data_IF_014406224058
#
_entry.id   IF_014406224058
#
_cell.length_a   1.000
_cell.length_b   1.000
_cell.length_c   1.000
_cell.angle_alpha   90.00
_cell.angle_beta   90.00
_cell.angle_gamma   90.00
#
_symmetry.space_group_name_H-M   'P 1'
#
loop_
_entity.id
_entity.type
_entity.pdbx_description
1 polymer ?
#
# COMPACT_ATOMS: atom_id res chain seq x y z
N UNK A 1 14.38 14.37 -33.14
CA UNK A 1 13.61 14.17 -32.38
C UNK A 1 13.58 15.01 -30.96
N UNK A 2 12.36 15.77 -30.61
CA UNK A 2 12.15 16.06 -29.27
C UNK A 2 11.85 14.36 -28.26
N UNK A 3 12.78 13.76 -27.83
CA UNK A 3 12.22 12.93 -26.70
C UNK A 3 11.54 13.84 -25.37
N UNK A 4 10.51 13.71 -25.35
CA UNK A 4 9.64 14.02 -24.29
C UNK A 4 9.90 13.20 -23.51
N UNK A 5 9.83 13.18 -21.92
CA UNK A 5 10.19 12.73 -20.83
C UNK A 5 9.28 12.13 -20.55
N UNK A 6 9.28 10.77 -20.47
CA UNK A 6 7.83 10.16 -19.59
C UNK A 6 7.35 10.48 -18.55
N UNK A 7 5.96 10.92 -18.92
CA UNK A 7 5.02 10.85 -17.29
C UNK A 7 5.16 10.21 -16.51
N UNK A 8 5.50 10.78 -15.41
CA UNK A 8 5.22 9.71 -14.35
C UNK A 8 4.75 8.82 -13.74
N UNK A 9 3.40 8.27 -14.15
CA UNK A 9 2.90 7.11 -14.87
C UNK A 9 3.25 5.94 -15.54
N UNK A 10 4.28 6.72 -16.53
CA UNK A 10 4.96 5.50 -17.40
C UNK A 10 6.20 5.32 -16.92
N UNK A 11 6.53 6.46 -15.84
CA UNK A 11 8.20 6.25 -15.01
C UNK A 11 8.01 4.98 -14.23
N UNK A 12 6.51 5.20 -13.26
CA UNK A 12 5.99 4.24 -11.99
C UNK A 12 6.38 3.16 -13.09
N UNK A 13 5.34 2.51 -14.02
CA UNK A 13 5.10 1.36 -14.45
C UNK A 13 6.23 0.63 -15.29
N UNK A 14 7.74 1.46 -15.63
CA UNK A 14 8.54 1.14 -15.78
C UNK A 14 9.47 0.68 -14.69
N UNK A 15 9.57 1.48 -13.11
CA UNK A 15 10.09 1.04 -12.30
C UNK A 15 9.37 -0.43 -11.63
N UNK A 16 8.00 -0.89 -11.74
CA UNK A 16 7.95 -1.82 -11.71
C UNK A 16 8.12 -3.11 -12.60
N UNK A 17 8.65 -2.96 -13.57
CA UNK A 17 9.35 -3.53 -14.73
C UNK A 17 10.83 -3.69 -14.63
N UNK A 18 10.96 -3.05 -13.64
CA UNK A 18 12.33 -3.46 -12.63
C UNK A 18 13.57 -1.87 -14.01
N UNK A 19 13.14 -1.30 -14.35
CA UNK A 19 13.98 -0.26 -14.40
C UNK A 19 14.16 0.86 -13.89
N UNK A 20 15.39 0.74 -13.42
CA UNK A 20 16.75 1.44 -12.09
C UNK A 20 16.51 2.87 -12.95
N UNK A 21 16.48 3.53 -14.04
CA UNK A 21 16.96 4.29 -14.81
C UNK A 21 15.46 5.34 -14.96
N UNK A 22 14.73 4.47 -14.67
CA UNK A 22 12.83 4.87 -14.93
C UNK A 22 12.48 5.62 -13.79
N UNK A 23 13.12 4.89 -12.74
CA UNK A 23 12.88 4.52 -11.19
C UNK A 23 14.24 6.40 -10.56
N UNK A 24 14.92 6.04 -11.03
CA UNK A 24 15.75 7.44 -10.85
C UNK A 24 14.79 8.83 -11.59
N UNK A 25 14.27 8.87 -12.44
CA UNK A 25 13.47 9.90 -13.04
C UNK A 25 12.46 10.09 -12.31
N UNK A 26 11.44 9.19 -12.04
CA UNK A 26 10.59 9.10 -10.67
C UNK A 26 10.81 9.76 -9.64
N UNK A 27 11.82 9.39 -9.22
CA UNK A 27 12.67 9.99 -7.63
C UNK A 27 12.31 11.30 -8.27
N UNK A 28 13.18 11.99 -9.28
CA UNK A 28 13.49 13.38 -9.03
C UNK A 28 12.32 14.10 -9.93
N UNK A 29 11.04 13.09 -10.16
CA UNK A 29 10.07 14.41 -10.19
C UNK A 29 8.90 13.91 -9.51
N UNK A 30 9.07 13.01 -8.22
CA UNK A 30 7.90 13.01 -7.26
C UNK A 30 8.54 13.40 -5.99
N UNK A 31 10.10 13.16 -5.84
CA UNK A 31 10.65 13.21 -3.91
C UNK A 31 10.37 14.41 -3.88
N UNK A 32 10.71 15.78 -4.78
CA UNK A 32 10.46 17.09 -4.11
C UNK A 32 8.77 17.32 -3.12
N UNK A 33 7.72 16.56 -3.76
CA UNK A 33 6.76 16.50 -3.15
C UNK A 33 7.02 15.51 -1.64
N UNK A 34 7.76 14.60 -1.70
CA UNK A 34 7.28 13.49 -0.92
C UNK A 34 8.52 14.05 0.35
N UNK A 35 9.55 14.48 -0.13
CA UNK A 35 10.29 15.58 0.92
C UNK A 35 9.97 16.34 1.34
N UNK A 36 9.10 17.87 0.78
CA UNK A 36 8.28 18.23 1.28
C UNK A 36 7.13 18.13 2.41
N UNK A 37 6.54 16.67 2.76
CA UNK A 37 5.41 16.09 3.43
C UNK A 37 6.63 15.85 4.30
N UNK A 38 7.81 15.04 4.09
CA UNK A 38 8.62 14.41 5.26
C UNK A 38 9.29 15.58 6.57
N UNK A 39 9.74 16.70 5.54
CA UNK A 39 9.95 18.32 6.45
C UNK A 39 9.07 18.90 7.01
N UNK A 40 7.81 18.83 6.13
CA UNK A 40 6.92 19.42 7.23
C UNK A 40 6.67 18.82 8.65
N UNK A 41 6.32 17.42 8.48
CA UNK A 41 6.03 16.45 9.50
C UNK A 41 7.44 16.28 10.48
N UNK A 42 8.24 16.01 10.38
CA UNK A 42 9.46 15.71 11.22
C UNK A 42 10.60 17.50 11.37
N UNK A 43 11.05 17.81 12.59
CA UNK A 43 11.99 18.46 12.56
C UNK A 43 13.29 18.79 11.70
N UNK A 44 13.67 17.60 12.23
CA UNK A 44 15.41 17.28 11.33
C UNK A 44 15.51 17.00 10.15
N UNK A 45 16.72 17.31 9.11
CA UNK A 45 16.55 17.23 7.93
C UNK A 45 16.91 15.24 7.58
N UNK A 46 17.68 14.85 8.58
CA UNK A 46 18.17 13.53 8.41
C UNK A 46 16.95 12.38 8.38
N UNK A 47 16.01 12.85 9.94
CA UNK A 47 14.84 12.18 9.88
C UNK A 47 13.85 12.00 8.58
N UNK A 48 13.87 13.36 7.84
CA UNK A 48 12.81 13.69 6.56
C UNK A 48 13.70 12.98 5.36
N UNK A 49 14.71 13.06 5.24
CA UNK A 49 15.63 11.91 4.15
C UNK A 49 15.53 10.09 4.63
N UNK A 50 15.40 10.02 5.68
CA UNK A 50 15.43 8.28 5.61
C UNK A 50 13.71 8.13 5.64
N UNK A 51 13.12 9.18 6.42
CA UNK A 51 11.72 8.93 5.90
C UNK A 51 11.13 8.46 4.49
N UNK A 52 11.92 9.70 3.65
CA UNK A 52 11.45 9.95 2.15
C UNK A 52 12.53 8.52 1.56
N UNK A 53 13.55 8.35 1.80
CA UNK A 53 14.77 7.20 1.34
C UNK A 53 13.49 5.87 1.49
N UNK A 54 12.76 5.67 2.68
CA UNK A 54 11.67 4.33 3.11
C UNK A 54 10.27 4.59 2.16
N UNK A 55 10.24 5.55 1.93
CA UNK A 55 9.21 5.92 0.93
C UNK A 55 9.51 5.04 -0.58
N UNK A 56 10.48 5.65 -1.03
CA UNK A 56 10.95 5.28 -2.34
C UNK A 56 11.70 3.49 -2.75
N UNK A 57 11.85 3.45 -1.52
CA UNK A 57 11.94 1.90 -1.11
C UNK A 57 10.59 0.69 -1.26
N UNK A 58 10.23 1.19 -0.38
CA UNK A 58 8.29 0.97 -1.12
C UNK A 58 8.11 0.89 -1.85
N UNK A 59 7.94 2.27 -2.66
CA UNK A 59 7.53 2.56 -3.61
C UNK A 59 8.00 1.65 -5.01
N UNK A 60 9.53 1.19 -4.94
CA UNK A 60 9.91 0.09 -5.81
C UNK A 60 9.80 -1.36 -5.39
N UNK A 61 9.11 -1.63 -4.30
CA UNK A 61 8.65 -2.94 -3.92
C UNK A 61 7.45 -3.24 -4.36
N UNK A 62 6.33 -1.94 -4.48
CA UNK A 62 4.81 -2.04 -4.66
C UNK A 62 4.54 -1.46 -5.81
N UNK A 63 5.79 -0.74 -6.71
CA UNK A 63 5.70 -0.81 -8.43
C UNK A 63 4.79 -1.69 -9.00
N UNK A 64 5.46 -2.96 -8.77
CA UNK A 64 4.56 -3.77 -10.29
C UNK A 64 3.33 -4.19 -9.58
N UNK A 65 2.63 -3.88 -8.79
CA UNK A 65 1.23 -4.01 -8.42
C UNK A 65 0.71 -2.70 -8.60
N UNK A 66 1.01 -1.95 -8.84
CA UNK A 66 0.61 -0.27 -9.27
C UNK A 66 -0.14 -0.81 -10.85
N UNK A 67 -1.35 -0.35 -10.54
CA UNK A 67 -2.97 -0.69 -11.51
C UNK A 67 -3.43 0.41 -11.75
N UNK A 68 -3.36 1.05 -12.82
CA UNK A 68 -4.58 2.03 -12.86
C UNK A 68 -5.71 2.52 -13.38
N UNK A 69 -6.52 2.72 -12.27
CA UNK A 69 -7.98 2.62 -12.13
C UNK A 69 -8.43 3.04 -13.04
N UNK A 70 -9.53 2.46 -14.35
CA UNK A 70 -9.68 2.53 -15.68
C UNK A 70 -10.92 3.60 -15.92
N UNK A 71 -11.53 4.03 -14.53
CA UNK A 71 -13.05 4.60 -14.60
C UNK A 71 -12.94 5.49 -15.01
N UNK A 72 -11.64 6.33 -14.64
CA UNK A 72 -11.34 8.00 -15.03
C UNK A 72 -10.73 8.46 -16.30
N UNK A 73 -9.43 7.76 -15.99
CA UNK A 73 -8.01 8.13 -16.83
C UNK A 73 -7.47 7.58 -17.41
N UNK A 74 -8.02 6.32 -18.09
CA UNK A 74 -7.32 6.11 -19.21
C UNK A 74 -6.59 6.48 -20.41
N UNK A 75 -7.54 7.46 -21.03
CA UNK A 75 -6.79 7.76 -22.19
C UNK A 75 -6.10 9.43 -21.79
N UNK A 76 -6.34 9.84 -20.69
CA UNK A 76 -5.84 11.26 -20.51
C UNK A 76 -4.27 11.11 -20.25
N UNK A 77 -3.17 11.21 -20.51
CA UNK A 77 -2.04 11.80 -19.97
C UNK A 77 -2.14 12.27 -18.45
N UNK A 78 -2.44 13.79 -18.43
CA UNK A 78 -2.83 13.94 -17.35
C UNK A 78 -3.43 13.99 -16.36
N UNK A 79 -4.37 12.90 -16.70
CA UNK A 79 -5.08 12.09 -15.56
C UNK A 79 -4.46 11.04 -15.22
N UNK A 80 -3.44 10.28 -15.65
CA UNK A 80 -3.06 9.33 -15.52
C UNK A 80 -1.84 9.44 -14.53
N UNK A 81 -0.93 10.85 -15.01
CA UNK A 81 0.31 11.20 -14.35
C UNK A 81 -0.19 11.72 -12.83
N UNK A 82 -2.04 12.25 -13.10
CA UNK A 82 -2.29 12.56 -11.88
C UNK A 82 -2.53 11.70 -10.57
N UNK A 83 -3.28 10.57 -11.37
CA UNK A 83 -3.34 9.45 -10.01
C UNK A 83 -2.11 8.84 -10.00
N UNK A 84 -1.23 8.50 -10.54
CA UNK A 84 0.51 7.81 -10.19
C UNK A 84 0.99 8.61 -9.20
N UNK A 85 0.89 10.03 -9.20
CA UNK A 85 1.03 11.44 -8.12
C UNK A 85 0.32 11.07 -6.94
N UNK A 86 -0.81 10.73 -7.02
CA UNK A 86 -1.94 10.35 -5.76
C UNK A 86 -1.52 9.54 -4.94
N UNK A 87 -1.01 8.21 -5.81
CA UNK A 87 -0.83 7.13 -5.26
C UNK A 87 0.41 7.01 -4.45
N UNK A 88 1.21 7.83 -4.82
CA UNK A 88 2.88 8.25 -4.62
C UNK A 88 2.29 8.98 -3.21
N UNK A 89 1.64 9.86 -3.21
CA UNK A 89 1.45 10.90 -1.81
C UNK A 89 0.81 9.90 -0.94
N UNK A 90 -0.35 8.92 -1.28
CA UNK A 90 -1.20 8.28 -0.56
C UNK A 90 0.01 7.27 0.35
N UNK A 91 0.84 6.53 -0.36
CA UNK A 91 2.00 5.51 -0.21
C UNK A 91 2.81 6.33 1.01
N UNK A 92 3.41 7.43 1.09
CA UNK A 92 4.12 8.40 1.56
C UNK A 92 3.54 8.44 3.00
N UNK A 93 2.27 9.12 2.21
CA UNK A 93 1.37 9.05 3.71
C UNK A 93 1.11 7.90 4.72
N UNK A 94 0.81 6.53 4.22
CA UNK A 94 0.94 5.38 4.83
C UNK A 94 2.51 5.30 6.19
N UNK A 95 3.43 5.35 5.01
CA UNK A 95 4.58 5.14 5.14
C UNK A 95 5.53 5.66 6.59
N UNK A 96 4.95 6.93 6.87
CA UNK A 96 5.06 7.72 7.61
C UNK A 96 4.14 7.48 8.86
N UNK A 97 2.90 7.42 8.49
CA UNK A 97 2.14 6.99 9.97
C UNK A 97 3.01 5.47 10.36
N UNK A 98 3.00 4.73 9.86
CA UNK A 98 3.66 3.58 9.87
C UNK A 98 5.06 3.67 10.84
N UNK A 99 5.71 4.65 10.17
CA UNK A 99 7.10 4.52 10.68
C UNK A 99 6.96 5.48 12.26
N UNK A 100 6.16 6.58 12.06
CA UNK A 100 5.66 6.92 13.37
C UNK A 100 5.09 6.22 14.81
N UNK A 101 4.33 5.20 14.40
CA UNK A 101 3.48 4.74 15.10
C UNK A 101 4.41 3.79 15.95
N UNK A 102 5.49 3.16 15.04
CA UNK A 102 6.35 2.15 15.36
C UNK A 102 7.65 2.67 16.03
N UNK A 103 7.36 4.07 15.80
CA UNK A 103 8.55 4.83 16.61
C UNK A 103 9.97 5.24 16.48
N UNK A 104 10.09 5.02 14.93
CA UNK A 104 11.64 5.45 14.21
C UNK A 104 11.67 6.50 14.26
N UNK A 105 10.97 7.78 14.32
CA UNK A 105 10.81 9.12 14.79
C UNK A 105 10.61 9.73 16.04
N UNK A 106 11.47 10.32 16.40
CA UNK A 106 11.07 11.07 17.75
C UNK A 106 10.99 12.43 17.95
N UNK A 107 11.31 13.03 16.64
CA UNK A 107 11.17 15.02 16.55
C UNK A 107 10.37 15.30 15.48
N UNK A 108 8.89 14.72 16.13
CA UNK A 108 7.67 15.13 15.24
C UNK A 108 7.26 16.02 15.45
N UNK A 109 6.75 16.82 14.67
CA UNK A 109 6.30 18.35 14.94
C UNK A 109 4.36 18.02 15.32
N UNK A 110 4.12 19.03 16.11
CA UNK A 110 3.28 19.16 16.96
C UNK A 110 2.13 20.21 15.78
N UNK A 111 0.65 20.41 16.26
CA UNK A 111 0.24 21.45 15.41
C UNK A 111 0.14 22.66 15.59
N UNK A 112 1.28 23.29 16.26
CA UNK A 112 1.74 24.40 16.12
C UNK A 112 3.21 24.88 15.15
N UNK A 113 3.50 23.84 15.01
CA UNK A 113 4.55 23.69 13.68
C UNK A 113 4.01 23.59 12.46
N UNK A 114 3.15 22.32 12.34
CA UNK A 114 1.91 22.05 10.85
C UNK A 114 0.77 22.94 10.86
N UNK A 115 0.41 23.77 11.57
CA UNK A 115 -0.75 24.46 11.00
C UNK A 115 -0.64 25.65 10.22
N UNK A 116 0.87 26.53 10.59
CA UNK A 116 1.16 27.53 9.89
C UNK A 116 1.13 27.21 8.24
N UNK A 117 1.81 26.17 8.26
CA UNK A 117 2.32 25.57 6.92
C UNK A 117 1.10 25.80 5.85
N UNK A 118 0.31 24.81 7.17
CA UNK A 118 -1.23 24.39 6.36
C UNK A 118 -2.07 25.31 5.58
N UNK A 119 -2.13 26.45 6.73
CA UNK A 119 -2.47 27.97 6.37
C UNK A 119 -2.24 28.58 5.21
N UNK A 120 -1.02 28.51 4.96
CA UNK A 120 -0.37 29.22 3.53
C UNK A 120 -0.93 28.60 2.62
N UNK A 121 -1.55 27.47 2.71
CA UNK A 121 -1.75 26.63 1.03
C UNK A 121 -3.35 27.61 0.73
N UNK A 122 -3.19 27.97 -0.28
CA UNK A 122 -4.82 28.33 -1.10
C UNK A 122 -5.46 27.50 -1.13
N UNK A 123 -5.44 26.20 -1.40
CA UNK A 123 -5.86 25.15 -1.89
C UNK A 123 -6.66 24.49 -0.71
N UNK A 124 -6.22 24.77 0.51
CA UNK A 124 -7.47 25.13 1.73
C UNK A 124 -7.84 26.37 2.06
N UNK A 125 -7.90 27.87 1.07
CA UNK A 125 -8.51 28.99 2.06
C UNK A 125 -10.36 28.47 1.92
N UNK A 126 -10.67 27.98 2.35
CA UNK A 126 -12.34 27.64 2.61
C UNK A 126 -12.92 26.82 3.64
N UNK A 127 -11.94 25.73 3.96
CA UNK A 127 -12.23 25.28 4.91
C UNK A 127 -12.13 26.23 6.42
N UNK A 128 -12.81 25.53 7.89
CA UNK A 128 -13.13 26.07 9.11
C UNK A 128 -11.71 26.48 9.24
N UNK A 129 -11.61 27.59 10.81
CA UNK A 129 -10.19 26.50 11.48
C UNK A 129 -10.28 25.68 12.33
N UNK A 130 -11.39 24.87 12.40
CA UNK A 130 -11.71 23.83 12.92
C UNK A 130 -11.49 22.50 12.08
N UNK A 131 -11.56 22.70 10.49
CA UNK A 131 -11.69 21.77 9.28
C UNK A 131 -10.22 21.76 9.12
N UNK A 132 -9.63 22.94 8.93
CA UNK A 132 -7.87 23.14 8.71
C UNK A 132 -7.12 22.56 9.89
N UNK A 133 -7.22 22.48 11.06
CA UNK A 133 -6.97 21.87 12.20
C UNK A 133 -7.35 20.39 12.28
N UNK A 134 -8.49 19.65 12.31
CA UNK A 134 -8.70 18.62 12.19
C UNK A 134 -7.88 17.86 11.02
N UNK A 135 -7.73 18.57 9.76
CA UNK A 135 -7.07 18.01 8.40
C UNK A 135 -5.30 18.12 8.47
N UNK A 136 -5.09 19.38 9.53
CA UNK A 136 -3.93 19.29 9.50
C UNK A 136 -3.23 18.18 10.46
N UNK A 137 -3.41 17.90 11.25
CA UNK A 137 -3.13 16.98 11.85
C UNK A 137 -3.02 15.54 12.02
N UNK A 138 -4.18 15.19 11.21
CA UNK A 138 -4.24 13.87 10.70
C UNK A 138 -3.73 13.66 9.41
N UNK A 139 -3.27 14.61 8.61
CA UNK A 139 -2.83 14.19 6.90
C UNK A 139 -1.47 15.32 6.83
N UNK A 140 -1.00 16.07 7.94
CA UNK A 140 0.55 16.81 8.10
C UNK A 140 0.67 15.77 9.35
N UNK A 141 -0.13 15.85 10.07
CA UNK A 141 0.64 15.29 11.40
C UNK A 141 0.64 14.09 11.72
N UNK A 142 0.49 13.15 10.35
CA UNK A 142 0.24 11.76 10.67
C UNK A 142 -0.24 10.90 12.02
N UNK A 143 -1.00 11.81 12.19
CA UNK A 143 -2.41 11.11 13.51
C UNK A 143 -3.20 10.35 13.15
N UNK A 144 -3.49 9.08 14.28
CA UNK A 144 -4.87 8.32 14.40
C UNK A 144 -5.83 9.25 14.32
N UNK A 145 -7.15 8.81 14.58
CA UNK A 145 -8.38 9.43 14.53
C UNK A 145 -8.50 9.97 16.07
N UNK A 146 -8.32 8.66 16.57
CA UNK A 146 -8.19 8.54 18.23
C UNK A 146 -7.03 9.58 18.53
N UNK A 147 -6.36 9.92 18.46
CA UNK A 147 -5.19 10.80 18.66
C UNK A 147 -5.17 12.06 18.63
N UNK A 148 -5.82 12.14 17.03
CA UNK A 148 -6.01 14.24 17.07
C UNK A 148 -7.39 14.74 17.68
N UNK A 149 -8.39 13.78 17.85
CA UNK A 149 -9.22 13.53 18.80
C UNK A 149 -8.78 14.32 19.88
N UNK A 150 -7.91 13.53 20.87
CA UNK A 150 -7.53 14.05 21.97
C UNK A 150 -6.37 15.36 22.25
N UNK A 151 -5.97 14.97 20.91
CA UNK A 151 -4.81 16.41 20.79
C UNK A 151 -5.95 17.90 20.40
N UNK A 152 -6.97 17.74 19.52
CA UNK A 152 -7.63 18.86 19.54
C UNK A 152 -8.35 18.91 20.45
N UNK A 153 -9.01 18.12 22.07
CA UNK A 153 -9.35 18.30 22.69
C UNK A 153 -11.11 18.13 22.22
N UNK A 154 -12.09 17.09 21.62
CA UNK A 154 -12.85 16.75 20.72
C UNK A 154 -13.25 15.30 21.41
N UNK A 155 -14.44 15.25 20.82
CA UNK A 155 -15.08 13.87 21.11
C UNK A 155 -14.39 13.82 19.98
N UNK A 156 -14.49 11.88 19.12
CA UNK A 156 -14.33 10.77 18.32
C UNK A 156 -15.18 11.54 17.19
N UNK A 157 -16.54 11.55 17.77
CA UNK A 157 -17.90 11.44 16.58
C UNK A 157 -17.83 12.99 16.17
N UNK A 158 -16.90 14.05 16.98
CA UNK A 158 -16.98 15.22 16.38
C UNK A 158 -16.04 15.42 15.19
N UNK A 159 -14.61 14.63 15.40
CA UNK A 159 -13.35 14.64 14.85
C UNK A 159 -13.91 14.13 13.38
N UNK A 160 -14.27 12.52 13.57
CA UNK A 160 -15.04 12.20 12.12
C UNK A 160 -16.19 12.89 11.20
N UNK A 161 -16.84 13.60 12.06
CA UNK A 161 -18.09 14.66 11.14
C UNK A 161 -17.04 15.30 10.57
N UNK A 162 -16.03 16.64 11.28
CA UNK A 162 -15.04 17.68 11.12
C UNK A 162 -14.50 16.45 9.81
N UNK A 163 -13.93 15.43 9.75
CA UNK A 163 -13.07 15.33 8.85
C UNK A 163 -14.25 14.44 7.39
N UNK A 164 -14.85 14.09 7.28
CA UNK A 164 -16.44 14.09 6.89
C UNK A 164 -16.69 15.39 6.06
N UNK A 165 -16.72 16.13 6.66
CA UNK A 165 -17.55 17.80 6.01
C UNK A 165 -16.07 18.40 5.25
N UNK A 166 -14.81 18.12 5.83
CA UNK A 166 -13.88 18.88 5.53
C UNK A 166 -13.26 18.17 3.77
N UNK A 167 -13.36 16.78 4.22
CA UNK A 167 -13.11 16.17 2.88
C UNK A 167 -13.82 16.26 1.59
N UNK A 168 -15.44 15.86 1.88
CA UNK A 168 -16.29 16.47 1.21
C UNK A 168 -16.38 18.38 0.32
N UNK A 169 -15.87 18.47 1.23
CA UNK A 169 -15.74 20.49 1.04
C UNK A 169 -14.28 20.28 -0.27
N UNK A 170 -13.14 19.80 0.47
CA UNK A 170 -12.14 19.46 -0.58
C UNK A 170 -12.08 18.91 -1.81
N UNK A 171 -13.40 18.06 -1.87
CA UNK A 171 -13.31 17.60 -3.22
C UNK A 171 -14.35 18.13 -4.18
N UNK A 172 -15.06 18.90 -3.78
CA UNK A 172 -15.97 19.65 -4.42
C UNK A 172 -15.12 20.89 -4.98
N UNK A 173 -14.34 21.78 -4.34
CA UNK A 173 -13.07 22.51 -4.35
C UNK A 173 -11.95 21.70 -6.00
N UNK A 174 -11.53 20.67 -5.65
CA UNK A 174 -10.81 19.44 -6.45
C UNK A 174 -11.42 19.69 -7.93
N UNK A 175 -12.69 19.02 -7.34
CA UNK A 175 -13.31 18.90 -8.76
C UNK A 175 -13.80 20.53 -9.83
N UNK A 176 -13.83 21.46 -9.09
CA UNK A 176 -14.20 22.77 -9.39
C UNK A 176 -12.70 23.13 -10.38
N UNK A 177 -11.64 23.11 -9.52
CA UNK A 177 -10.53 23.13 -10.20
C UNK A 177 -9.61 22.51 -11.37
N UNK A 178 -10.26 21.04 -11.66
CA UNK A 178 -9.64 20.30 -12.21
C UNK A 178 -10.59 20.39 -13.60
N UNK A 179 -12.12 20.37 -13.33
CA UNK A 179 -12.94 20.32 -14.40
C UNK A 179 -13.50 21.84 -15.21
N UNK A 180 -13.26 22.80 -14.28
CA UNK A 180 -13.94 24.56 -14.79
C UNK A 180 -15.04 24.26 -14.50
N UNK A 181 -15.90 23.44 -13.91
CA UNK A 181 -17.03 22.95 -13.80
C UNK A 181 -17.96 23.39 -12.11
N UNK A 182 -18.81 24.44 -11.99
CA UNK A 182 -18.91 25.43 -10.39
C UNK A 182 -20.22 24.50 -10.24
N UNK A 183 -20.90 23.57 -11.52
CA UNK A 183 -22.17 23.24 -11.11
C UNK A 183 -22.14 21.68 -10.35
N UNK A 184 -22.36 22.40 -8.60
CA UNK A 184 -22.00 21.16 -7.87
C UNK A 184 -23.21 20.24 -7.50
N UNK A 185 -24.46 20.35 -8.48
CA UNK A 185 -25.63 20.10 -8.18
C UNK A 185 -25.79 18.46 -8.48
N UNK A 186 -25.08 17.79 -8.90
CA UNK A 186 -24.94 16.16 -9.13
C UNK A 186 -23.60 15.75 -9.41
N UNK A 187 -22.73 15.28 -8.59
CA UNK A 187 -21.69 14.67 -8.43
C UNK A 187 -22.13 13.43 -7.49
N UNK A 188 -22.95 11.77 -8.04
CA UNK A 188 -23.35 11.16 -7.25
C UNK A 188 -22.67 10.97 -6.62
N UNK A 189 -21.27 11.18 -6.60
CA UNK A 189 -20.76 10.01 -5.66
C UNK A 189 -20.57 10.92 -4.51
N UNK A 190 -20.66 12.15 -4.56
CA UNK A 190 -20.52 13.07 -3.07
C UNK A 190 -21.94 13.84 -2.64
N UNK A 191 -22.59 14.11 -3.66
CA UNK A 191 -24.12 14.41 -3.47
C UNK A 191 -25.28 13.77 -2.83
N UNK A 192 -25.14 12.18 -3.06
CA UNK A 192 -25.75 11.49 -2.17
C UNK A 192 -24.84 11.43 -0.90
N UNK A 193 -25.42 11.91 0.03
CA UNK A 193 -24.83 11.55 1.30
C UNK A 193 -25.82 10.06 1.11
N UNK A 194 -25.34 8.93 2.23
CA UNK A 194 -26.05 7.99 2.13
C UNK A 194 -26.88 7.86 3.55
N UNK A 195 -26.85 8.95 4.43
CA UNK A 195 -27.81 9.85 5.15
C UNK A 195 -29.28 9.82 4.93
N UNK A 196 -29.50 10.15 3.93
CA UNK A 196 -30.77 10.19 3.81
C UNK A 196 -32.06 9.09 3.72
N UNK A 197 -31.06 7.88 3.32
CA UNK A 197 -31.34 6.68 3.20
C UNK A 197 -32.48 6.45 4.31
N UNK A 198 -31.30 6.29 4.96
CA UNK A 198 -31.55 6.27 6.71
C UNK A 198 -32.23 7.23 7.40
N UNK A 199 -31.88 8.44 7.30
CA UNK A 199 -33.12 9.62 7.83
C UNK A 199 -34.49 9.30 7.03
N UNK A 200 -34.58 8.93 6.09
CA UNK A 200 -35.72 9.08 5.59
C UNK A 200 -36.41 7.23 6.42
N UNK A 201 -35.92 6.34 6.57
CA UNK A 201 -36.25 5.49 7.34
C UNK A 201 -36.32 5.65 8.97
N UNK A 202 -35.58 6.06 9.42
CA UNK A 202 -35.68 6.41 11.07
C UNK A 202 -35.83 7.62 11.25
N UNK A 203 -36.01 9.07 10.73
CA UNK A 203 -36.52 9.95 11.34
C UNK A 203 -35.43 11.04 11.57
N UNK A 204 -34.60 10.44 12.16
CA UNK A 204 -33.32 11.19 12.50
C UNK A 204 -31.54 10.52 11.32
N UNK A 205 -30.89 11.26 11.41
CA UNK A 205 -29.89 11.52 10.70
C UNK A 205 -28.76 10.53 11.91
N UNK A 206 -28.23 9.44 11.54
CA UNK A 206 -26.92 8.69 11.71
C UNK A 206 -25.33 9.52 12.41
N UNK A 207 -25.73 9.31 13.63
CA UNK A 207 -24.48 10.72 13.93
C UNK A 207 -23.11 9.15 14.26
N UNK A 208 -22.09 9.89 13.83
CA UNK A 208 -20.76 8.81 14.42
C UNK A 208 -20.86 8.76 16.36
N UNK A 209 -19.84 7.87 16.33
CA UNK A 209 -19.74 6.65 17.83
C UNK A 209 -18.22 6.93 18.00
N UNK A 210 -17.89 6.29 18.83
CA UNK A 210 -16.66 5.88 19.31
C UNK A 210 -16.00 4.84 18.65
N UNK A 211 -16.77 4.11 18.14
CA UNK A 211 -16.60 2.83 17.85
C UNK A 211 -17.02 2.60 15.80
N UNK A 212 -15.46 2.40 15.23
CA UNK A 212 -16.12 1.77 13.76
C UNK A 212 -17.09 0.97 13.73
N UNK A 213 -17.57 0.02 14.49
CA UNK A 213 -17.93 -1.19 14.11
C UNK A 213 -20.01 -0.71 14.49
N UNK A 214 -20.00 0.35 15.19
CA UNK A 214 -21.22 1.17 15.57
C UNK A 214 -21.56 1.86 14.23
N UNK A 215 -20.49 2.48 14.05
CA UNK A 215 -20.82 3.40 12.73
C UNK A 215 -21.60 2.40 11.50
N UNK A 216 -20.55 1.46 11.52
CA UNK A 216 -20.75 0.51 9.98
C UNK A 216 -22.31 0.29 10.68
N UNK A 217 -22.80 -0.19 11.76
CA UNK A 217 -24.16 -1.15 11.63
C UNK A 217 -25.04 -0.39 11.81
N UNK A 218 -24.89 1.32 12.00
CA UNK A 218 -25.99 2.55 11.77
C UNK A 218 -25.70 2.95 10.46
N UNK A 219 -24.93 2.39 9.59
CA UNK A 219 -25.20 2.47 7.98
C UNK A 219 -24.65 3.56 7.31
N UNK A 220 -22.81 4.17 8.34
CA UNK A 220 -22.24 5.32 8.14
C UNK A 220 -21.38 5.22 7.46
N UNK A 221 -20.91 3.65 6.76
CA UNK A 221 -20.28 3.10 6.14
C UNK A 221 -19.47 4.27 5.24
N UNK A 222 -20.34 4.58 4.11
CA UNK A 222 -19.97 6.02 2.99
C UNK A 222 -19.04 6.94 3.99
N UNK A 223 -19.60 7.58 4.87
CA UNK A 223 -18.86 8.96 5.81
C UNK A 223 -17.60 8.20 6.37
N UNK A 224 -17.38 6.84 6.63
CA UNK A 224 -16.03 6.36 7.04
C UNK A 224 -14.92 6.51 6.12
N UNK A 225 -15.58 6.86 4.95
CA UNK A 225 -14.48 7.07 3.54
C UNK A 225 -13.36 7.99 3.59
N UNK A 226 -13.57 9.10 4.26
CA UNK A 226 -12.39 10.50 4.98
C UNK A 226 -11.46 9.78 5.98
N UNK A 227 -11.93 8.96 6.72
CA UNK A 227 -10.83 8.37 8.05
C UNK A 227 -9.74 7.15 7.13
N UNK A 228 -10.54 6.57 6.11
CA UNK A 228 -9.78 5.46 5.12
C UNK A 228 -8.62 5.92 4.13
N UNK A 229 -9.58 7.30 3.76
CA UNK A 229 -8.50 8.21 2.75
C UNK A 229 -7.34 8.91 2.99
N UNK A 230 -7.49 9.33 4.48
CA UNK A 230 -6.28 9.87 5.04
C UNK A 230 -5.33 8.87 6.13
N UNK A 231 -5.70 7.49 5.60
CA UNK A 231 -4.90 6.81 6.42
C UNK A 231 -4.94 6.40 7.78
N UNK A 232 -5.66 7.10 8.91
CA UNK A 232 -6.05 7.93 10.10
C UNK A 232 -6.68 6.50 11.02
N UNK A 233 -6.97 5.42 10.69
CA UNK A 233 -7.46 4.29 10.91
C UNK A 233 -6.28 2.86 11.45
N UNK A 234 -6.43 2.39 12.19
CA UNK A 234 -5.68 0.76 12.59
C UNK A 234 -6.63 -0.37 11.72
N UNK A 235 -5.36 -1.42 11.44
CA UNK A 235 -5.62 -2.19 10.37
C UNK A 235 -6.91 -3.39 11.22
N UNK A 236 -7.12 -3.49 12.06
CA UNK A 236 -8.25 -4.00 12.64
C UNK A 236 -9.58 -3.43 11.93
N UNK A 237 -9.56 -2.16 12.20
CA UNK A 237 -10.87 -0.93 11.22
C UNK A 237 -10.53 -0.99 10.30
N UNK A 238 -9.43 -1.30 9.49
CA UNK A 238 -9.31 -1.05 8.10
C UNK A 238 -10.17 -2.86 7.66
N UNK A 239 -10.07 -3.64 7.80
CA UNK A 239 -10.25 -5.00 7.79
C UNK A 239 -12.16 -5.02 7.93
N UNK A 240 -12.41 -4.05 9.13
CA UNK A 240 -13.96 -4.21 9.64
C UNK A 240 -14.75 -3.67 8.54
N UNK A 241 -14.03 -2.47 7.99
CA UNK A 241 -14.69 -1.40 7.27
C UNK A 241 -14.69 -2.50 5.89
N UNK A 242 -13.62 -3.02 5.28
CA UNK A 242 -13.48 -3.67 3.97
C UNK A 242 -14.51 -4.47 3.99
N UNK A 243 -14.44 -5.42 5.11
CA UNK A 243 -15.08 -6.80 5.07
C UNK A 243 -16.57 -6.57 4.71
N UNK A 244 -17.12 -5.31 6.10
CA UNK A 244 -18.35 -4.80 6.00
C UNK A 244 -18.59 -4.50 3.95
N UNK A 245 -18.29 -3.61 3.45
CA UNK A 245 -17.73 -3.38 2.20
C UNK A 245 -17.96 -4.32 1.12
N UNK A 246 -17.66 -5.19 1.56
CA UNK A 246 -17.54 -6.50 0.40
C UNK A 246 -18.97 -7.20 1.13
N UNK A 247 -19.31 -7.43 1.74
CA UNK A 247 -20.69 -7.77 2.23
C UNK A 247 -21.89 -7.24 1.82
N UNK A 248 -21.67 -5.90 1.28
CA UNK A 248 -23.01 -4.71 0.35
C UNK A 248 -22.80 -5.21 -0.83
N UNK A 249 -21.54 -6.02 -1.45
CA UNK A 249 -21.67 -6.55 -2.63
C UNK A 249 -20.73 -5.77 -4.26
N UNK A 250 -20.75 -6.14 -5.10
CA UNK A 250 -19.95 -5.50 -6.03
C UNK A 250 -19.78 -4.04 -6.60
N UNK A 251 -20.77 -3.67 -6.41
CA UNK A 251 -21.31 -2.16 -7.06
C UNK A 251 -21.11 -1.17 -5.87
N UNK A 252 -21.44 -1.75 -4.78
CA UNK A 252 -20.76 -0.90 -3.69
C UNK A 252 -18.99 -0.63 -3.05
N UNK A 253 -18.75 -2.07 -3.69
CA UNK A 253 -17.20 -1.83 -3.66
C UNK A 253 -16.88 -1.17 -4.50
N UNK A 254 -17.29 -0.82 -5.38
CA UNK A 254 -16.86 0.06 -6.70
C UNK A 254 -16.95 1.44 -6.59
N UNK A 255 -18.22 1.85 -6.09
CA UNK A 255 -18.84 3.23 -5.81
C UNK A 255 -17.85 3.73 -4.72
N UNK A 256 -17.64 2.82 -3.32
CA UNK A 256 -16.52 3.01 -2.58
C UNK A 256 -14.95 3.47 -2.98
N UNK A 257 -14.58 2.12 -3.52
CA UNK A 257 -13.34 2.72 -4.22
C UNK A 257 -12.89 4.56 -4.91
N UNK A 258 -14.11 4.27 -5.66
CA UNK A 258 -14.35 5.68 -6.51
C UNK A 258 -14.12 6.79 -5.45
N UNK A 259 -14.82 6.53 -4.22
CA UNK A 259 -14.97 7.91 -3.44
C UNK A 259 -13.85 7.69 -2.48
N UNK A 260 -13.06 6.61 -2.12
CA UNK A 260 -11.54 6.91 -1.48
C UNK A 260 -10.75 7.50 -2.91
N UNK A 261 -10.57 6.98 -3.55
CA UNK A 261 -9.87 7.42 -4.72
C UNK A 261 -9.95 9.04 -5.07
N UNK A 262 -11.58 9.60 -5.07
CA UNK A 262 -11.19 10.90 -5.43
C UNK A 262 -11.08 11.62 -4.03
N UNK A 263 -11.34 11.01 -3.15
CA UNK A 263 -10.73 11.76 -1.39
C UNK A 263 -9.00 11.85 -1.46
N UNK A 264 -8.91 10.72 -1.80
CA UNK A 264 -7.08 10.81 -1.74
C UNK A 264 -6.55 11.94 -2.95
N UNK A 265 -6.94 12.10 -3.96
CA UNK A 265 -6.53 13.19 -5.24
C UNK A 265 -6.91 14.60 -4.57
N UNK A 266 -8.16 14.28 -4.21
CA UNK A 266 -8.50 15.87 -3.68
C UNK A 266 -7.29 16.26 -2.26
N UNK A 267 -6.82 15.16 -1.24
CA UNK A 267 -6.36 15.59 -0.48
C UNK A 267 -4.97 15.55 -0.86
N UNK A 268 -4.24 14.99 -1.77
CA UNK A 268 -2.98 15.10 -2.71
C UNK A 268 -3.13 16.34 -3.25
N UNK A 269 -4.26 16.84 -4.11
CA UNK A 269 -3.93 18.49 -4.64
C UNK A 269 -4.36 19.61 -3.75
N UNK A 270 -4.59 18.60 -2.36
CA UNK A 270 -4.91 19.97 -1.34
C UNK A 270 -3.31 20.76 -0.65
N UNK A 271 -2.30 19.54 -0.75
CA UNK A 271 -1.01 20.38 -0.16
C UNK A 271 -0.04 19.63 -1.33
N UNK A 272 -0.44 19.76 -2.39
CA UNK A 272 0.64 19.69 -3.65
C UNK A 272 1.50 21.09 -3.77
N UNK A 273 1.45 22.17 -2.97
CA UNK A 273 3.03 22.69 -2.53
C UNK A 273 3.71 22.64 -1.87
N UNK A 274 3.17 21.82 -1.09
CA UNK A 274 4.38 21.48 -0.23
C UNK A 274 5.65 20.71 -1.28
N UNK A 275 6.80 21.44 -1.36
CA UNK A 275 7.53 20.75 -1.41
C UNK A 275 8.82 20.77 -1.19
N UNK A 276 9.67 20.66 -1.42
CA UNK A 276 11.38 20.27 -0.88
C UNK A 276 12.19 20.05 -1.78
N UNK A 277 13.13 20.38 -2.21
CA UNK A 277 14.06 19.90 -2.92
C UNK A 277 14.83 18.34 -1.90
N UNK A 278 14.86 17.57 -2.61
CA UNK A 278 15.77 16.24 -1.62
C UNK A 278 17.26 16.46 -1.75
N UNK A 279 17.71 15.98 -0.56
CA UNK A 279 19.47 16.24 -0.63
C UNK A 279 19.80 14.86 -1.78
N UNK A 280 20.54 15.11 -2.31
CA UNK A 280 21.70 14.39 -3.12
C UNK A 280 21.83 12.98 -2.82
N UNK A 281 22.42 12.93 -1.67
CA UNK A 281 22.82 11.71 -1.25
C UNK A 281 21.55 10.34 -1.04
N UNK A 282 20.20 11.03 -1.58
CA UNK A 282 18.73 10.42 -1.24
C UNK A 282 18.96 9.11 -2.38
N UNK A 283 19.00 9.57 -3.02
CA UNK A 283 18.67 8.69 -4.63
C UNK A 283 20.11 8.40 -4.88
N UNK A 284 21.44 8.20 -4.57
CA UNK A 284 22.68 7.29 -4.37
C UNK A 284 22.17 6.27 -3.77
N UNK A 285 21.94 6.54 -2.10
CA UNK A 285 22.22 5.75 -1.50
C UNK A 285 20.35 4.65 -1.67
N UNK A 286 19.46 5.01 -2.28
CA UNK A 286 18.29 4.39 -2.75
C UNK A 286 18.66 3.58 -3.67
N UNK A 287 19.38 4.04 -5.48
CA UNK A 287 19.89 3.32 -6.29
C UNK A 287 20.76 2.42 -5.52
N UNK A 288 21.92 2.36 -4.84
CA UNK A 288 22.38 1.25 -4.05
C UNK A 288 22.10 0.40 -3.18
N UNK A 289 20.75 0.46 -2.61
CA UNK A 289 20.00 -0.61 -2.27
C UNK A 289 19.13 -1.49 -3.42
N UNK A 290 18.67 -1.25 -4.20
CA UNK A 290 17.97 -1.71 -5.55
C UNK A 290 19.13 -2.76 -6.07
N UNK A 291 18.28 -4.19 -6.63
CA UNK A 291 19.00 -5.23 -6.61
C UNK A 291 19.58 -4.96 -8.10
N UNK A 292 20.40 -5.11 -8.88
CA UNK A 292 20.82 -5.17 -10.23
C UNK A 292 20.16 -5.55 -11.21
N UNK A 293 20.30 -4.84 -12.27
CA UNK A 293 19.54 -4.75 -13.09
C UNK A 293 19.70 -5.81 -14.19
N UNK A 294 19.13 -7.17 -14.19
CA UNK A 294 19.03 -8.28 -14.98
C UNK A 294 18.71 -7.89 -16.39
N UNK A 295 19.90 -6.80 -17.09
CA UNK A 295 20.13 -6.55 -18.33
C UNK A 295 20.35 -7.96 -19.46
N UNK A 296 19.17 -8.80 -20.07
CA UNK A 296 19.54 -9.62 -20.91
C UNK A 296 20.45 -9.38 -21.84
N UNK A 297 21.70 -10.31 -21.15
CA UNK A 297 22.69 -10.05 -22.37
C UNK A 297 22.66 -10.61 -23.68
N UNK A 298 21.92 -10.14 -24.43
CA UNK A 298 21.99 -10.27 -26.15
C UNK A 298 22.96 -9.29 -26.57
N UNK A 299 24.15 -9.99 -26.88
CA UNK A 299 25.23 -9.54 -27.88
C UNK A 299 26.02 -8.67 -27.60
N UNK A 300 27.28 -8.55 -27.08
CA UNK A 300 28.72 -8.20 -27.83
C UNK A 300 28.34 -7.25 -28.51
N UNK A 301 29.80 -6.45 -27.95
CA UNK A 301 31.41 -7.10 -28.10
C UNK A 301 32.14 -6.13 -27.09
N UNK A 302 33.58 -6.88 -27.25
CA UNK A 302 34.73 -7.05 -26.44
C UNK A 302 35.13 -5.51 -26.20
N UNK A 303 35.45 -4.74 -25.76
CA UNK A 303 36.93 -4.09 -25.62
C UNK A 303 37.78 -3.97 -24.17
N UNK A 304 39.11 -3.37 -24.01
CA UNK A 304 39.76 -3.61 -22.99
C UNK A 304 40.08 -3.59 -21.59
N UNK A 305 40.94 -3.92 -21.11
CA UNK A 305 40.62 -3.74 -19.44
C UNK A 305 41.70 -2.13 -19.57
N UNK A 306 41.14 -1.80 -17.87
CA UNK A 306 41.93 -0.56 -16.83
C UNK A 306 42.67 -1.27 -15.77
N UNK A 307 43.76 -1.48 -15.51
CA UNK A 307 44.11 -1.83 -13.93
C UNK A 307 43.66 -0.24 -13.17
N UNK A 308 43.37 -0.46 -11.66
CA UNK A 308 43.09 1.22 -10.79
C UNK A 308 44.62 0.89 -9.47
N UNK A 309 45.06 2.46 -9.77
CA UNK A 309 45.93 2.68 -8.70
C UNK A 309 45.65 3.04 -7.84
N UNK A 310 45.58 3.03 -6.77
CA UNK A 310 45.12 3.22 -4.91
C UNK A 310 45.92 4.70 -4.57
N UNK A 311 45.48 5.22 -4.24
CA UNK A 311 45.11 6.28 -3.13
C UNK A 311 44.12 6.34 -1.73
N UNK A 312 44.82 6.76 -0.86
CA UNK A 312 44.53 5.91 0.51
C UNK A 312 42.90 6.43 1.47
N UNK A 313 43.65 5.44 2.37
CA UNK A 313 42.11 5.23 3.30
C UNK A 313 42.17 6.46 4.56
N UNK A 314 41.07 6.72 4.83
CA UNK A 314 40.68 7.76 5.89
C UNK A 314 39.48 6.98 6.55
N UNK A 315 39.00 7.26 7.97
CA UNK A 315 38.06 6.90 7.92
C UNK A 315 37.37 6.00 8.93
N UNK A 316 38.24 4.75 9.04
CA UNK A 316 37.60 3.25 9.46
C UNK A 316 37.13 2.95 11.12
N UNK A 317 36.68 3.90 11.46
CA UNK A 317 36.10 3.99 13.01
C UNK A 317 34.85 4.36 12.64
N UNK A 318 34.21 5.18 12.09
CA UNK A 318 32.80 5.71 12.04
C UNK A 318 32.05 4.72 10.74
N UNK A 319 32.96 4.38 10.19
CA UNK A 319 32.12 3.16 9.10
C UNK A 319 31.41 2.07 9.68
N UNK A 320 31.71 1.45 10.38
CA UNK A 320 31.79 0.04 11.52
C UNK A 320 30.12 0.66 12.25
N UNK A 321 29.98 1.64 12.58
CA UNK A 321 28.70 2.15 13.70
C UNK A 321 27.69 2.00 12.73
N UNK A 322 27.81 2.69 11.42
CA UNK A 322 26.94 3.19 10.75
C UNK A 322 26.88 2.10 9.94
N UNK A 323 27.60 1.01 9.59
CA UNK A 323 26.81 -0.06 8.92
C UNK A 323 26.44 -1.05 9.94
N UNK A 324 26.27 -0.44 11.47
CA UNK A 324 25.35 -1.19 12.04
C UNK A 324 24.31 -0.87 12.66
N UNK A 325 24.27 0.59 12.24
CA UNK A 325 22.95 1.46 12.42
C UNK A 325 22.10 0.85 11.24
N UNK A 326 23.11 1.23 9.71
CA UNK A 326 21.99 0.73 8.72
C UNK A 326 21.66 -0.72 8.54
N UNK A 327 22.59 -1.54 9.10
CA UNK A 327 22.38 -2.94 9.32
C UNK A 327 21.46 -3.24 10.41
N UNK A 328 20.89 -2.17 11.16
CA UNK A 328 20.00 -2.60 11.76
C UNK A 328 18.78 -1.25 11.74
N UNK A 329 18.85 -0.43 10.82
CA UNK A 329 17.61 0.17 9.97
C UNK A 329 17.46 -0.82 8.55
N UNK A 330 18.17 -1.11 8.06
CA UNK A 330 18.36 -2.28 7.22
C UNK A 330 17.70 -3.70 7.47
N UNK A 331 17.92 -3.68 8.66
CA UNK A 331 17.42 -5.55 9.30
C UNK A 331 16.39 -4.75 10.15
N UNK A 332 15.89 -3.49 10.10
CA UNK A 332 14.58 -3.30 10.72
C UNK A 332 13.32 -2.73 9.31
N UNK A 333 14.06 -2.44 8.48
CA UNK A 333 13.37 -2.27 7.08
C UNK A 333 13.55 -3.72 5.94
N UNK A 334 14.60 -4.39 5.99
CA UNK A 334 14.32 -5.48 5.93
C UNK A 334 13.42 -6.15 7.21
N UNK A 335 13.65 -6.11 8.24
CA UNK A 335 12.31 -6.25 9.56
C UNK A 335 11.59 -5.27 9.62
N UNK A 336 11.00 -4.66 8.51
CA UNK A 336 9.83 -4.24 7.99
C UNK A 336 9.28 -4.50 7.09
N UNK A 337 10.00 -4.36 6.09
CA UNK A 337 9.30 -5.15 4.63
C UNK A 337 9.29 -6.61 4.79
N UNK A 338 10.47 -7.56 5.49
CA UNK A 338 10.43 -8.43 6.32
C UNK A 338 10.56 -8.40 7.67
N UNK A 339 8.73 -7.31 7.71
CA UNK A 339 7.66 -7.55 9.13
C UNK A 339 6.76 -7.43 8.62
N UNK A 340 6.39 -7.09 7.18
CA UNK A 340 5.25 -7.10 6.04
C UNK A 340 5.33 -8.48 5.58
N UNK A 341 6.93 -9.39 5.03
CA UNK A 341 7.13 -10.75 5.25
C UNK A 341 8.05 -11.10 6.43
N UNK A 342 8.15 -10.57 7.56
CA UNK A 342 8.82 -11.76 8.41
C UNK A 342 7.25 -11.56 9.49
N UNK A 343 6.14 -12.01 8.81
CA UNK A 343 5.34 -13.21 9.48
C UNK A 343 6.85 -14.35 10.08
N UNK A 344 6.26 -14.73 11.54
CA UNK A 344 6.90 -15.75 11.75
C UNK A 344 7.43 -16.67 10.89
N UNK A 345 8.32 -17.54 10.08
CA UNK A 345 8.63 -18.54 9.54
C UNK A 345 7.25 -19.42 9.81
N UNK A 346 6.65 -19.67 8.91
CA UNK A 346 5.35 -20.22 9.00
C UNK A 346 5.46 -22.03 9.05
N UNK A 347 6.77 -22.19 8.61
CA UNK A 347 7.20 -23.44 8.81
C UNK A 347 7.78 -23.88 10.23
N UNK A 348 8.43 -22.60 10.69
CA UNK A 348 8.66 -23.15 12.24
C UNK A 348 7.41 -22.64 13.01
N UNK A 349 6.70 -22.01 12.95
CA UNK A 349 5.90 -21.45 13.97
C UNK A 349 4.24 -23.03 13.58
N UNK A 350 4.35 -23.60 12.60
CA UNK A 350 3.85 -24.97 12.41
C UNK A 350 4.08 -26.13 12.81
N UNK A 351 5.39 -26.27 12.99
CA UNK A 351 6.12 -26.94 13.43
C UNK A 351 6.63 -26.80 14.35
N UNK A 352 6.52 -25.85 15.26
CA UNK A 352 6.58 -25.43 16.64
C UNK A 352 5.26 -25.52 17.31
N UNK A 353 4.17 -25.69 17.06
CA UNK A 353 2.54 -25.63 17.25
C UNK A 353 2.78 -26.83 17.78
N UNK A 354 1.20 -26.44 19.34
CA UNK A 354 1.15 -28.19 19.65
C UNK A 354 -0.01 -29.14 18.99
N UNK A 355 -0.64 -27.88 18.35
CA UNK A 355 -1.89 -28.41 17.53
C UNK A 355 -1.57 -28.52 15.75
N UNK A 356 -0.28 -29.07 15.75
CA UNK A 356 0.57 -28.84 14.13
C UNK A 356 -0.60 -30.74 13.50
N UNK A 357 -1.19 -30.45 12.57
CA UNK A 357 -1.56 -31.67 11.65
C UNK A 357 -1.12 -31.87 10.47
N UNK A 358 -0.70 -32.70 9.90
CA UNK A 358 -0.24 -32.73 8.72
C UNK A 358 -1.09 -33.82 7.66
N UNK A 359 -1.02 -33.46 6.72
CA UNK A 359 -1.99 -34.41 5.68
C UNK A 359 -1.46 -35.56 5.43
N UNK A 360 -2.11 -36.66 4.48
CA UNK A 360 -1.28 -37.33 3.93
C UNK A 360 -1.03 -36.91 2.78
N UNK A 361 0.93 -37.21 2.20
CA UNK A 361 1.03 -37.36 1.09
C UNK A 361 -0.03 -37.15 -0.42
N UNK A 362 -0.29 -36.48 -1.23
CA UNK A 362 -1.06 -36.83 -2.23
C UNK A 362 0.02 -36.51 -3.57
N UNK A 363 -0.69 -37.36 -4.25
CA UNK A 363 -0.13 -37.08 -5.81
C UNK A 363 -0.45 -36.25 -6.44
N UNK A 364 0.23 -35.36 -7.43
CA UNK A 364 -0.31 -34.32 -7.91
C UNK A 364 -0.85 -34.91 -9.47
N UNK A 365 -1.78 -34.39 -10.01
CA UNK A 365 -2.29 -35.63 -11.54
C UNK A 365 -1.60 -34.85 -12.52
N UNK A 366 -0.30 -34.32 -12.41
CA UNK A 366 1.07 -34.17 -13.02
C UNK A 366 2.00 -34.94 -13.04
N UNK A 367 2.42 -35.32 -11.53
CA UNK A 367 3.39 -35.82 -11.52
C UNK A 367 4.10 -35.11 -10.25
N UNK A 368 4.79 -36.07 -9.23
CA UNK A 368 5.13 -35.12 -7.73
C UNK A 368 3.97 -35.10 -6.77
N UNK A 369 4.47 -35.04 -5.40
CA UNK A 369 3.58 -34.99 -4.52
C UNK A 369 3.69 -33.73 -3.52
N UNK A 370 2.35 -33.08 -2.81
CA UNK A 370 2.25 -32.39 -2.30
C UNK A 370 1.66 -32.95 -1.08
N UNK A 371 1.94 -32.15 0.42
CA UNK A 371 1.88 -32.09 1.61
C UNK A 371 1.12 -30.76 2.53
N UNK A 372 0.57 -30.88 2.99
CA UNK A 372 -0.16 -29.65 4.12
C UNK A 372 0.38 -30.13 5.06
N UNK A 373 1.13 -28.78 5.89
CA UNK A 373 0.78 -29.04 7.29
C UNK A 373 0.08 -27.70 7.55
N UNK A 374 -0.26 -27.74 8.80
CA UNK A 374 -1.42 -26.39 9.38
C UNK A 374 -1.39 -26.56 11.34
N UNK A 375 -1.38 -25.45 11.76
CA UNK A 375 -2.05 -25.04 13.12
C UNK A 375 -3.53 -24.16 13.03
N UNK A 376 -4.11 -24.28 13.49
CA UNK A 376 -5.74 -23.75 13.58
C UNK A 376 -4.99 -22.85 14.54
N UNK A 377 -4.70 -23.45 16.11
CA UNK A 377 -4.30 -22.24 17.04
C UNK A 377 -3.63 -21.09 16.56
N UNK A 378 -2.58 -20.85 15.84
CA UNK A 378 -1.84 -19.90 15.73
C UNK A 378 -2.22 -19.72 14.35
N UNK A 379 -3.44 -20.16 13.59
CA UNK A 379 -4.03 -19.55 11.99
C UNK A 379 -3.29 -19.59 10.72
N UNK A 380 -2.53 -21.02 10.58
CA UNK A 380 -1.49 -20.80 9.94
C UNK A 380 -0.92 -22.29 9.15
N UNK A 381 -1.02 -22.24 8.26
CA UNK A 381 -0.36 -23.17 7.31
C UNK A 381 0.58 -23.04 6.13
N UNK A 382 1.18 -24.27 5.61
CA UNK A 382 2.06 -24.16 4.51
C UNK A 382 2.09 -25.86 4.00
N UNK A 383 2.52 -25.62 2.55
CA UNK A 383 2.72 -26.70 2.04
C UNK A 383 4.16 -27.56 1.49
N UNK A 384 4.43 -28.08 1.29
CA UNK A 384 5.82 -29.02 0.76
C UNK A 384 5.83 -30.02 -0.21
N UNK A 385 6.33 -29.63 -1.31
CA UNK A 385 6.05 -30.26 -2.43
C UNK A 385 6.93 -30.75 -2.87
N UNK A 386 7.32 -32.15 -3.48
CA UNK A 386 8.84 -32.97 -4.13
C UNK A 386 8.81 -33.62 -5.56
N UNK A 387 9.22 -33.60 -6.51
CA UNK A 387 9.43 -34.00 -7.59
C UNK A 387 8.30 -33.57 -8.75
N UNK A 388 7.62 -32.36 -8.72
CA UNK A 388 7.45 -31.49 -9.08
C UNK A 388 7.64 -30.92 -10.89
N UNK A 389 6.81 -31.51 -11.90
CA UNK A 389 7.39 -31.13 -13.41
C UNK A 389 7.84 -29.68 -13.27
N UNK A 390 8.80 -29.90 -14.55
CA UNK A 390 9.03 -28.63 -14.64
C UNK A 390 7.87 -28.08 -15.79
N UNK A 391 7.18 -26.99 -15.65
CA UNK A 391 6.52 -26.31 -16.78
C UNK A 391 7.62 -25.73 -17.90
N UNK A 392 6.90 -25.34 -19.26
CA UNK A 392 7.47 -24.93 -19.83
C UNK A 392 7.43 -23.28 -19.99
N UNK A 393 8.29 -22.30 -20.14
CA UNK A 393 8.04 -21.49 -19.90
C UNK A 393 6.83 -20.40 -20.45
N UNK A 394 5.66 -20.43 -21.25
CA UNK A 394 4.43 -20.41 -20.95
C UNK A 394 3.78 -20.87 -20.20
N UNK A 395 3.74 -21.54 -19.11
CA UNK A 395 2.95 -21.79 -18.00
C UNK A 395 3.40 -21.83 -16.64
N UNK A 396 2.56 -21.66 -15.58
CA UNK A 396 2.86 -21.82 -13.97
C UNK A 396 1.58 -22.73 -13.44
N UNK A 397 2.29 -22.77 -12.00
CA UNK A 397 1.77 -23.41 -11.16
C UNK A 397 0.97 -22.17 -10.12
N UNK A 398 -0.44 -22.17 -10.40
CA UNK A 398 -1.18 -21.66 -9.41
C UNK A 398 -1.81 -22.10 -8.00
N UNK A 399 -1.81 -21.85 -7.07
CA UNK A 399 -2.43 -22.40 -5.58
C UNK A 399 -3.68 -20.96 -5.38
N UNK A 400 -5.10 -22.28 -5.03
CA UNK A 400 -6.10 -21.45 -4.79
C UNK A 400 -6.63 -22.03 -3.30
N UNK A 401 -7.31 -20.71 -2.64
CA UNK A 401 -8.10 -21.01 -1.57
C UNK A 401 -9.17 -21.06 -1.81
N UNK A 402 -10.41 -21.43 -1.09
CA UNK A 402 -12.08 -21.37 -1.26
C UNK A 402 -12.51 -21.33 0.40
N UNK A 403 -13.14 -20.44 0.55
CA UNK A 403 -13.91 -19.93 1.57
C UNK A 403 -15.01 -21.11 2.48
N UNK A 404 -15.70 -21.63 1.15
CA UNK A 404 -16.39 -22.70 0.94
C UNK A 404 -16.56 -23.50 0.20
N UNK A 405 -16.70 -24.96 -0.39
CA UNK A 405 -16.98 -25.57 -1.50
C UNK A 405 -18.09 -24.73 -2.25
N UNK A 406 -17.34 -24.32 -3.70
CA UNK A 406 -18.28 -23.06 -4.37
C UNK A 406 -18.00 -22.00 -4.75
N UNK A 407 -17.26 -21.72 -3.60
CA UNK A 407 -17.14 -20.35 -3.47
C UNK A 407 -15.71 -19.66 -4.24
N UNK A 408 -16.14 -18.47 -4.67
CA UNK A 408 -14.80 -17.24 -5.46
C UNK A 408 -13.73 -17.97 -5.11
N UNK A 409 -12.61 -18.18 -5.75
CA UNK A 409 -11.07 -18.89 -5.17
C UNK A 409 -10.55 -17.50 -5.04
N UNK A 410 -9.68 -17.91 -3.71
CA UNK A 410 -8.70 -16.53 -3.38
C UNK A 410 -7.55 -16.89 -4.08
N UNK A 411 -6.21 -16.85 -5.17
CA UNK A 411 -5.09 -16.61 -5.57
C UNK A 411 -4.15 -16.68 -4.32
N UNK A 412 -2.87 -17.80 -3.73
CA UNK A 412 -2.22 -17.64 -3.03
C UNK A 412 -0.92 -16.99 -4.09
N UNK A 413 -0.79 -17.49 -5.08
CA UNK A 413 0.23 -16.58 -6.04
C UNK A 413 1.01 -17.84 -7.40
N UNK A 414 1.60 -17.44 -8.03
CA UNK A 414 1.95 -17.85 -8.78
C UNK A 414 3.02 -18.88 -8.72
N UNK A 415 3.68 -20.36 -9.43
CA UNK A 415 5.25 -20.46 -8.60
C UNK A 415 5.87 -21.39 -9.74
N UNK A 416 6.94 -21.80 -10.40
CA UNK A 416 7.33 -22.47 -11.09
C UNK A 416 7.89 -23.83 -10.07
N UNK A 417 8.56 -24.56 -11.07
CA UNK A 417 8.27 -25.86 -10.34
C UNK A 417 9.78 -25.92 -9.23
N UNK A 418 10.52 -25.25 -9.26
CA UNK A 418 11.58 -24.90 -8.59
C UNK A 418 11.31 -24.25 -7.64
N UNK A 419 10.47 -23.30 -7.64
CA UNK A 419 9.66 -22.37 -6.58
C UNK A 419 9.28 -23.20 -5.86
N UNK A 420 8.21 -24.31 -6.14
CA UNK A 420 7.53 -24.90 -5.10
C UNK A 420 8.11 -26.21 -4.52
N UNK A 421 9.31 -26.40 -5.08
CA UNK A 421 10.32 -27.23 -3.97
C UNK A 421 11.12 -26.41 -3.40
N UNK A 422 11.95 -25.56 -3.49
CA UNK A 422 12.69 -24.51 -2.86
C UNK A 422 12.34 -24.04 -1.80
N UNK A 423 10.80 -23.75 -1.69
CA UNK A 423 9.99 -22.45 -1.01
C UNK A 423 8.93 -22.84 -0.91
N UNK A 424 8.43 -23.66 0.47
CA UNK A 424 7.27 -23.73 1.08
C UNK A 424 6.39 -22.96 0.78
N UNK A 425 5.33 -23.16 -0.28
CA UNK A 425 4.02 -22.12 -0.16
C UNK A 425 2.97 -22.26 1.25
N UNK A 426 3.29 -20.65 1.94
CA UNK A 426 2.86 -20.62 3.27
C UNK A 426 2.01 -19.91 2.81
N UNK A 427 0.57 -19.57 4.07
CA UNK A 427 -0.59 -18.68 3.88
C UNK A 427 -0.88 -19.01 5.50
N UNK A 428 -1.62 -17.14 5.93
CA UNK A 428 -2.29 -17.55 6.87
C UNK A 428 -3.89 -17.21 7.05
N UNK A 429 -4.16 -17.45 8.13
CA UNK A 429 -6.31 -17.73 8.28
C UNK A 429 -6.25 -18.33 7.52
N UNK A 430 -5.67 -19.92 8.09
CA UNK A 430 -6.34 -21.36 7.49
C UNK A 430 -7.42 -21.54 8.12
N UNK A 431 -8.35 -20.83 8.92
CA UNK A 431 -9.73 -21.40 9.58
C UNK A 431 -10.90 -20.80 8.67
N UNK A 432 -10.35 -19.57 7.34
CA UNK A 432 -11.14 -18.95 6.80
C UNK A 432 -11.55 -19.55 5.65
N UNK A 433 -10.71 -21.33 5.49
CA UNK A 433 -10.85 -21.69 4.40
C UNK A 433 -11.05 -23.40 4.30
N UNK A 434 -12.41 -23.64 3.47
CA UNK A 434 -12.41 -25.46 3.07
C UNK A 434 -11.53 -25.94 2.85
N UNK A 435 -11.14 -25.50 1.78
CA UNK A 435 -10.34 -26.37 0.34
C UNK A 435 -9.00 -25.14 -0.15
N UNK A 436 -7.92 -26.12 -0.13
CA UNK A 436 -7.18 -25.81 -1.40
C UNK A 436 -6.77 -26.48 -2.50
N UNK A 437 -6.71 -25.67 -3.69
CA UNK A 437 -6.50 -26.37 -5.23
C UNK A 437 -5.80 -26.40 -5.51
N UNK A 438 -4.36 -26.89 -6.26
CA UNK A 438 -3.45 -26.35 -7.40
C UNK A 438 -3.76 -26.37 -8.86
N UNK A 439 -3.15 -25.67 -10.08
CA UNK A 439 -3.52 -25.82 -11.05
C UNK A 439 -2.76 -25.49 -11.85
N UNK A 440 -2.68 -25.59 -13.32
CA UNK A 440 -1.79 -25.35 -14.18
C UNK A 440 -2.30 -24.15 -14.99
N UNK A 441 -1.81 -22.74 -14.66
CA UNK A 441 -2.61 -21.71 -15.37
C UNK A 441 -1.39 -20.94 -16.86
N UNK A 442 -1.66 -19.96 -17.62
CA UNK A 442 -0.12 -19.47 -18.33
C UNK A 442 0.63 -19.21 -17.34
N UNK A 443 1.67 -18.33 -18.41
CA UNK A 443 2.71 -17.68 -17.55
C UNK A 443 2.46 -17.07 -16.51
N UNK A 444 1.35 -15.68 -16.72
CA UNK A 444 0.89 -14.36 -15.68
C UNK A 444 -0.37 -15.21 -15.07
N UNK A 445 -0.30 -16.17 -14.80
CA UNK A 445 -1.41 -17.07 -14.32
C UNK A 445 -2.72 -16.81 -14.66
N UNK A 446 -4.06 -16.49 -13.94
CA UNK A 446 -5.22 -16.33 -14.07
C UNK A 446 -6.02 -15.79 -12.57
N UNK A 447 -7.58 -14.88 -12.91
CA UNK A 447 -8.33 -14.66 -12.07
C UNK A 447 -9.31 -15.65 -11.54
N UNK A 448 -9.12 -16.52 -12.36
CA UNK A 448 -10.04 -18.14 -11.30
C UNK A 448 -8.88 -19.48 -12.65
N UNK A 449 -9.37 -20.74 -11.58
CA UNK A 449 -9.04 -21.80 -12.39
C UNK A 449 -8.98 -22.29 -13.72
N UNK A 450 -8.57 -22.12 -14.45
CA UNK A 450 -8.60 -22.31 -15.75
C UNK A 450 -8.58 -23.67 -16.55
N UNK A 451 -7.65 -24.38 -15.24
CA UNK A 451 -7.70 -25.97 -16.02
C UNK A 451 -8.16 -26.86 -14.72
N UNK A 452 -8.55 -27.95 -14.68
CA UNK A 452 -8.80 -29.17 -13.46
C UNK A 452 -7.83 -28.85 -12.50
N UNK A 453 -8.31 -29.06 -11.01
CA UNK A 453 -7.06 -29.05 -10.27
C UNK A 453 -6.36 -30.71 -10.26
N UNK A 454 -4.76 -30.19 -10.23
CA UNK A 454 -3.80 -31.07 -9.84
C UNK A 454 -4.25 -32.14 -8.68
N UNK A 455 -4.70 -31.36 -7.68
CA UNK A 455 -5.02 -31.66 -6.41
C UNK A 455 -6.05 -30.61 -5.83
N UNK A 456 -6.50 -31.59 -4.82
CA UNK A 456 -8.00 -30.65 -3.98
C UNK A 456 -7.35 -31.32 -2.72
N UNK A 457 -7.37 -30.49 -1.42
CA UNK A 457 -6.64 -31.01 -0.24
C UNK A 457 -8.17 -30.32 0.42
N UNK A 458 -8.37 -31.18 1.71
CA UNK A 458 -9.43 -31.13 2.54
C UNK A 458 -8.69 -29.76 3.78
N UNK A 459 -9.08 -29.11 3.95
CA UNK A 459 -8.56 -28.25 5.38
C UNK A 459 -9.04 -27.89 6.68
N UNK A 460 -10.42 -29.27 6.44
CA UNK A 460 -10.92 -29.38 7.29
C UNK A 460 -10.96 -30.46 8.55
#
# INVERSE_FOLDING_TARGET
MQTETPGIARLLQLSGEGDRAAFAALFDTSAPSVYGFARALLTTQEQAGEATVSVFTTLWEQAPHFNLDFTLDASDETARNRTAATWIISLAQRTFAELIHAGHFTEINDEAGLLPLAAELPELHGLSEAQLRALTIIWLGARSYPEAARELGVGVPTLKSRLRDTCSRLSQRYIAAVTGVSDTTQDPILAKPVTPEVTARTGQSPTFSQSITTDLESGLVDELAALVATNSIDEDERIAIDSHVHRLGREKKEQWQLRISLLQRSLAWGFRRLTTEPESWMLDQLLESLPEQNLGVGFVEQFDTHEPEPEPASGTKRKIIWAVVIALLLAAVIAISTLLASSDDIVSTVDDAHDTQLTSPQDLNAGGTVQAHLSRDEDVAYLSFSSVPDLGADQTYQVWLFASAGDSPSSLGQYDATQMEDRHVQFRGVNGYEQLWVTIEPENGSDYPTTEPLVQIDLH
#
